data_IF_063016405874
#
_entry.id   IF_063016405874
#
_cell.length_a   1.000
_cell.length_b   1.000
_cell.length_c   1.000
_cell.angle_alpha   90.00
_cell.angle_beta   90.00
_cell.angle_gamma   90.00
#
_symmetry.space_group_name_H-M   'P 1'
#
loop_
_entity.id
_entity.type
_entity.pdbx_description
1 polymer ?
#
# COMPACT_ATOMS: atom_id res chain seq x y z
N UNK A 1 -27.80 22.48 -1.14
CA UNK A 1 -26.55 23.15 -2.26
C UNK A 1 -26.96 22.45 -3.73
N UNK A 2 -27.00 21.50 -4.11
CA UNK A 2 -27.30 21.25 -5.49
C UNK A 2 -28.44 21.59 -6.13
N UNK A 3 -29.46 21.30 -5.31
CA UNK A 3 -31.04 21.52 -5.96
C UNK A 3 -31.11 23.05 -5.90
N UNK A 4 -30.52 23.95 -5.30
CA UNK A 4 -30.62 25.19 -4.92
C UNK A 4 -29.98 25.80 -6.21
N UNK A 5 -28.80 25.27 -6.92
CA UNK A 5 -28.23 25.41 -8.31
C UNK A 5 -29.01 25.04 -9.34
N UNK A 6 -29.79 24.30 -9.26
CA UNK A 6 -30.85 23.46 -10.43
C UNK A 6 -29.89 22.40 -10.82
N UNK A 7 -28.96 21.84 -9.86
CA UNK A 7 -28.21 20.92 -10.41
C UNK A 7 -28.50 19.62 -10.01
N UNK A 8 -28.72 18.03 -10.81
CA UNK A 8 -28.75 16.93 -10.13
C UNK A 8 -28.10 15.67 -10.05
N UNK A 9 -27.61 15.34 -8.68
CA UNK A 9 -26.68 14.52 -8.44
C UNK A 9 -26.55 13.42 -9.29
N UNK A 10 -25.63 13.37 -9.88
CA UNK A 10 -25.37 12.40 -11.10
C UNK A 10 -24.10 11.61 -10.82
N UNK A 11 -24.05 10.05 -11.05
CA UNK A 11 -22.59 9.52 -10.65
C UNK A 11 -22.00 9.33 -9.52
N UNK A 12 -23.01 8.72 -8.52
CA UNK A 12 -22.44 8.47 -7.18
C UNK A 12 -23.21 6.94 -6.94
N UNK A 13 -22.62 6.66 -5.54
CA UNK A 13 -22.39 5.64 -5.24
C UNK A 13 -22.59 5.19 -3.62
N UNK A 14 -23.58 4.33 -2.79
CA UNK A 14 -23.20 4.45 -2.08
C UNK A 14 -23.36 2.63 -1.27
N UNK A 15 -23.03 2.20 -0.25
CA UNK A 15 -23.19 1.13 1.03
C UNK A 15 -24.65 0.53 1.55
N UNK A 16 -24.97 2.02 1.59
CA UNK A 16 -26.58 1.95 2.32
C UNK A 16 -27.67 1.65 1.43
N UNK A 17 -28.04 0.98 1.71
CA UNK A 17 -29.41 0.41 0.85
C UNK A 17 -30.36 2.00 1.30
N UNK A 18 -30.88 1.97 2.61
CA UNK A 18 -31.65 3.50 2.41
C UNK A 18 -31.71 4.57 1.83
N UNK A 19 -30.71 5.06 1.70
CA UNK A 19 -29.51 5.83 0.75
C UNK A 19 -30.01 5.89 -0.53
N UNK A 20 -29.67 4.19 -1.16
CA UNK A 20 -29.83 4.28 -2.44
C UNK A 20 -31.86 4.27 -2.55
N UNK A 21 -32.41 3.18 -1.97
CA UNK A 21 -33.79 3.49 -1.94
C UNK A 21 -35.02 5.32 -2.20
N UNK A 22 -34.16 5.55 -0.86
CA UNK A 22 -34.43 7.42 -0.99
C UNK A 22 -34.40 8.44 -2.28
N UNK A 23 -33.04 7.69 -3.05
CA UNK A 23 -32.57 8.73 -4.29
C UNK A 23 -33.02 8.18 -5.55
N UNK A 24 -33.59 6.72 -5.68
CA UNK A 24 -33.87 6.00 -6.52
C UNK A 24 -35.69 6.47 -7.45
N UNK A 25 -35.95 7.24 -7.02
CA UNK A 25 -37.16 8.02 -7.69
C UNK A 25 -37.53 8.68 -8.78
N UNK A 26 -36.37 9.37 -9.24
CA UNK A 26 -36.72 10.15 -9.91
C UNK A 26 -35.19 10.53 -11.36
N UNK A 27 -34.18 9.20 -11.33
CA UNK A 27 -33.41 9.59 -12.31
C UNK A 27 -32.84 8.03 -12.53
N UNK A 28 -33.55 7.65 -13.35
CA UNK A 28 -33.52 6.10 -13.79
C UNK A 28 -32.65 6.33 -15.38
N UNK A 29 -31.91 7.49 -15.99
CA UNK A 29 -31.21 7.61 -16.75
C UNK A 29 -29.97 7.38 -17.09
N UNK A 30 -29.08 7.12 -15.46
CA UNK A 30 -27.42 7.01 -15.37
C UNK A 30 -27.58 6.03 -14.26
N UNK A 31 -28.07 4.82 -14.70
CA UNK A 31 -27.69 3.71 -13.56
C UNK A 31 -26.73 3.58 -14.07
N UNK A 32 -25.47 3.08 -13.35
CA UNK A 32 -24.14 2.38 -13.24
C UNK A 32 -25.04 0.81 -13.81
N UNK A 33 -25.36 0.57 -15.29
CA UNK A 33 -25.17 -0.31 -15.83
C UNK A 33 -24.39 -1.25 -15.89
N UNK A 34 -23.87 -1.77 -15.08
CA UNK A 34 -23.23 -3.42 -15.13
C UNK A 34 -23.41 -4.69 -14.47
N UNK A 35 -24.47 -5.25 -15.05
CA UNK A 35 -25.06 -6.82 -14.80
C UNK A 35 -24.42 -7.62 -14.38
N UNK A 36 -24.26 -7.22 -12.98
CA UNK A 36 -24.25 -8.31 -11.52
C UNK A 36 -23.78 -7.85 -10.50
N UNK A 37 -23.33 -6.58 -10.20
CA UNK A 37 -23.01 -6.03 -9.01
C UNK A 37 -22.51 -4.60 -9.52
N UNK A 38 -23.35 -3.33 -8.92
CA UNK A 38 -22.66 -1.76 -9.54
C UNK A 38 -21.49 -2.02 -8.51
N UNK A 39 -20.21 -2.15 -9.20
CA UNK A 39 -18.95 -1.67 -8.66
C UNK A 39 -17.94 -0.68 -8.96
N UNK A 40 -17.69 0.04 -8.14
CA UNK A 40 -16.67 1.43 -8.87
C UNK A 40 -15.45 1.30 -8.88
N UNK A 41 -14.79 1.63 -10.19
CA UNK A 41 -13.31 1.62 -10.50
C UNK A 41 -12.59 2.95 -10.38
N UNK A 42 -11.54 2.96 -9.50
CA UNK A 42 -10.93 4.59 -9.21
C UNK A 42 -9.66 3.64 -8.91
N UNK A 43 -8.32 4.56 -9.83
CA UNK A 43 -7.30 4.78 -9.78
C UNK A 43 -6.69 3.16 -9.32
N UNK A 44 -7.43 1.80 -10.36
CA UNK A 44 -6.89 0.60 -10.26
C UNK A 44 -7.40 0.20 -8.96
N UNK A 45 -8.20 0.50 -8.23
CA UNK A 45 -8.57 -0.14 -7.07
C UNK A 45 -10.62 -0.57 -7.51
N UNK A 46 -11.13 -1.50 -6.80
CA UNK A 46 -12.57 -1.83 -7.07
C UNK A 46 -12.95 -1.68 -6.01
N UNK A 47 -14.15 -0.67 -5.84
CA UNK A 47 -14.81 -0.77 -4.43
C UNK A 47 -16.42 -1.46 -5.05
N UNK A 48 -16.81 -2.93 -3.92
CA UNK A 48 -17.88 -2.90 -4.34
C UNK A 48 -18.75 -2.37 -2.82
N UNK A 49 -19.57 -1.35 -3.56
CA UNK A 49 -20.46 -1.02 -2.22
C UNK A 49 -21.61 -2.08 -1.34
N UNK A 50 -22.03 -2.75 -1.97
CA UNK A 50 -22.54 -3.78 -1.20
C UNK A 50 -22.06 -4.70 -0.12
N UNK A 51 -21.00 -5.36 -0.42
CA UNK A 51 -19.97 -5.85 0.51
C UNK A 51 -18.95 -4.58 1.48
N UNK A 52 -18.86 -3.54 0.93
CA UNK A 52 -18.10 -2.46 1.83
C UNK A 52 -16.71 -2.81 0.87
N UNK A 53 -16.32 -3.64 0.22
CA UNK A 53 -14.88 -4.17 0.37
C UNK A 53 -13.92 -3.38 -0.31
N UNK A 54 -13.11 -3.26 -1.00
CA UNK A 54 -12.08 -2.51 -2.34
C UNK A 54 -11.51 -4.53 -2.63
N UNK A 55 -11.58 -4.53 -3.89
CA UNK A 55 -11.14 -5.88 -4.91
C UNK A 55 -10.12 -4.96 -5.89
N UNK A 56 -9.54 -5.93 -6.63
CA UNK A 56 -9.02 -5.69 -7.56
C UNK A 56 -9.06 -6.40 -8.66
N UNK A 57 -9.28 -5.55 -10.18
CA UNK A 57 -9.07 -6.49 -11.53
C UNK A 57 -7.68 -6.36 -12.17
N UNK A 58 -7.67 -7.46 -12.78
CA UNK A 58 -6.41 -7.78 -13.51
C UNK A 58 -6.71 -8.05 -15.08
N UNK A 59 -6.32 -7.18 -15.92
CA UNK A 59 -6.65 -7.70 -17.42
C UNK A 59 -5.18 -8.10 -17.33
N UNK A 60 -5.23 -8.94 -18.19
CA UNK A 60 -3.76 -10.05 -18.39
C UNK A 60 -3.94 -9.68 -19.81
N UNK A 61 -2.77 -9.05 -21.03
CA UNK A 61 -2.43 -9.33 -22.27
C UNK A 61 -1.47 -9.96 -22.51
N UNK A 62 -2.08 -11.52 -22.90
CA UNK A 62 -0.57 -12.47 -23.39
C UNK A 62 -0.40 -11.87 -24.81
N UNK A 63 1.06 -11.65 -24.21
CA UNK A 63 1.80 -11.49 -26.09
C UNK A 63 3.02 -12.38 -26.29
N UNK A 64 2.79 -12.44 -27.36
CA UNK A 64 3.77 -13.53 -28.03
C UNK A 64 5.40 -13.42 -27.79
N UNK A 65 5.93 -12.48 -27.34
CA UNK A 65 6.79 -11.37 -27.40
C UNK A 65 7.29 -10.56 -26.15
N UNK A 66 8.02 -11.32 -25.15
CA UNK A 66 7.99 -10.42 -23.80
C UNK A 66 9.53 -9.47 -23.97
N UNK A 67 8.81 -8.24 -23.61
CA UNK A 67 10.53 -7.32 -23.52
C UNK A 67 10.42 -6.09 -22.46
N UNK A 68 11.78 -5.91 -22.05
CA UNK A 68 11.33 -5.18 -20.88
C UNK A 68 10.55 -3.83 -21.01
N UNK A 69 10.10 -3.15 -22.26
CA UNK A 69 9.17 -2.49 -21.92
C UNK A 69 7.72 -3.36 -21.60
N UNK A 70 7.81 -4.12 -22.13
CA UNK A 70 6.69 -5.03 -21.48
C UNK A 70 5.96 -5.32 -20.52
N UNK A 71 7.39 -5.51 -19.63
CA UNK A 71 7.47 -5.82 -18.07
C UNK A 71 6.94 -4.45 -17.30
N UNK A 72 7.85 -3.28 -17.95
CA UNK A 72 7.82 -1.71 -17.08
C UNK A 72 6.08 -1.26 -17.40
N UNK A 73 5.38 -1.92 -18.41
CA UNK A 73 3.72 -1.44 -18.90
C UNK A 73 3.37 -2.23 -18.56
N UNK A 74 3.80 -3.80 -17.66
CA UNK A 74 2.67 -4.49 -16.91
C UNK A 74 2.68 -4.10 -15.14
N UNK A 75 4.00 -3.74 -14.93
CA UNK A 75 3.96 -3.04 -13.59
C UNK A 75 3.21 -1.65 -13.50
N UNK A 76 2.96 -0.51 -14.68
CA UNK A 76 2.30 0.66 -14.51
C UNK A 76 0.83 0.35 -14.69
N UNK A 77 0.54 -0.94 -15.16
CA UNK A 77 -0.92 -0.78 -14.91
C UNK A 77 -1.35 -1.69 -13.20
N UNK A 78 -0.36 -2.58 -12.67
CA UNK A 78 -0.47 -2.66 -11.20
C UNK A 78 -0.96 -1.41 -10.45
N UNK A 79 -1.62 -0.31 -10.55
CA UNK A 79 -1.62 0.70 -10.18
C UNK A 79 -2.74 0.69 -8.69
N UNK A 80 -1.93 0.94 -7.66
CA UNK A 80 -2.30 0.96 -6.23
C UNK A 80 -2.09 2.04 -5.50
N UNK A 81 -2.84 2.71 -5.24
CA UNK A 81 -2.50 4.19 -4.55
C UNK A 81 -2.29 4.08 -3.00
N UNK A 82 -3.20 3.33 -2.69
CA UNK A 82 -3.32 3.16 -1.29
C UNK A 82 -2.02 1.69 -0.76
N UNK A 83 -1.30 1.20 -1.67
CA UNK A 83 -0.35 0.17 -1.12
C UNK A 83 -0.53 -1.21 -1.01
N UNK A 84 -1.99 -1.69 -0.86
CA UNK A 84 -2.48 -2.92 -0.78
C UNK A 84 -2.03 -4.49 -1.02
N UNK A 85 -1.24 -3.92 -2.38
CA UNK A 85 -0.60 -4.74 -3.29
C UNK A 85 1.28 -4.35 -3.49
N UNK A 86 1.53 -3.84 -2.65
CA UNK A 86 2.75 -3.11 -2.68
C UNK A 86 3.58 -4.68 -2.70
N UNK A 87 3.36 -5.31 -1.89
CA UNK A 87 4.45 -6.33 -1.84
C UNK A 87 4.49 -7.59 -3.32
N UNK A 88 3.44 -7.64 -4.01
CA UNK A 88 3.46 -7.96 -5.77
C UNK A 88 4.22 -7.21 -6.05
N UNK A 89 4.29 -5.61 -6.55
CA UNK A 89 4.53 -4.77 -7.21
C UNK A 89 6.11 -4.73 -6.92
N UNK A 90 6.19 -4.83 -5.64
CA UNK A 90 8.01 -4.61 -5.16
C UNK A 90 8.35 -5.75 -6.10
N UNK A 91 8.07 -6.90 -5.99
CA UNK A 91 8.61 -8.44 -6.69
C UNK A 91 8.59 -8.06 -8.02
N UNK A 92 7.70 -7.48 -8.67
CA UNK A 92 7.62 -6.88 -9.97
C UNK A 92 8.77 -5.98 -10.34
N UNK A 93 8.71 -5.08 -9.70
CA UNK A 93 9.88 -3.86 -9.34
C UNK A 93 11.39 -4.66 -9.31
N UNK A 94 11.65 -5.51 -8.51
CA UNK A 94 12.83 -6.59 -8.56
C UNK A 94 13.21 -7.13 -9.55
N UNK A 95 12.43 -7.80 -10.53
CA UNK A 95 12.28 -8.67 -11.61
C UNK A 95 12.66 -7.40 -12.46
N UNK A 96 11.94 -6.08 -12.55
CA UNK A 96 12.45 -5.19 -13.80
C UNK A 96 14.17 -4.70 -13.35
N UNK A 97 14.28 -4.17 -12.16
CA UNK A 97 16.03 -4.23 -11.61
C UNK A 97 16.59 -5.03 -12.33
N UNK A 98 16.46 -6.17 -11.93
CA UNK A 98 17.33 -7.37 -12.66
C UNK A 98 17.49 -7.23 -14.01
N UNK A 99 16.59 -6.73 -14.66
CA UNK A 99 16.55 -7.07 -16.25
C UNK A 99 18.00 -5.43 -17.03
N UNK A 100 17.55 -4.72 -15.65
CA UNK A 100 18.65 -4.00 -15.95
C UNK A 100 20.11 -3.63 -15.44
N UNK A 101 20.24 -4.77 -14.44
CA UNK A 101 21.17 -5.14 -14.34
C UNK A 101 22.37 -6.77 -15.27
N UNK A 102 21.53 -7.18 -15.94
CA UNK A 102 21.71 -8.04 -16.96
C UNK A 102 21.58 -7.47 -18.29
N UNK A 103 21.83 -5.60 -18.22
CA UNK A 103 21.73 -4.81 -19.62
C UNK A 103 20.51 -5.13 -21.10
N UNK A 104 19.84 -6.21 -20.26
CA UNK A 104 18.42 -6.50 -21.14
C UNK A 104 18.56 -5.55 -22.29
N UNK A 105 18.21 -4.93 -23.83
CA UNK A 105 17.71 -4.30 -24.45
C UNK A 105 16.09 -3.74 -23.88
N UNK A 106 16.13 -2.68 -24.25
CA UNK A 106 14.32 -1.89 -24.38
C UNK A 106 13.59 -2.90 -24.69
N UNK A 107 13.98 -2.82 -26.33
CA UNK A 107 13.00 -3.48 -27.19
C UNK A 107 13.41 -5.17 -27.24
N UNK A 108 14.31 -5.62 -26.54
CA UNK A 108 14.91 -6.47 -26.87
C UNK A 108 13.55 -7.66 -26.58
N UNK A 109 13.96 -9.41 -27.11
CA UNK A 109 13.28 -10.00 -26.11
C UNK A 109 14.02 -10.93 -25.08
N UNK A 110 13.25 -10.81 -23.83
CA UNK A 110 14.04 -11.36 -22.75
C UNK A 110 14.47 -13.00 -23.07
N UNK A 111 15.46 -13.21 -22.12
CA UNK A 111 16.36 -14.44 -22.04
C UNK A 111 15.53 -15.44 -21.78
N UNK A 112 14.92 -16.86 -22.47
CA UNK A 112 13.52 -17.48 -22.19
C UNK A 112 13.96 -17.66 -20.80
N UNK A 113 14.42 -18.27 -19.59
CA UNK A 113 14.45 -18.38 -18.11
C UNK A 113 13.46 -16.98 -17.51
N UNK A 114 14.11 -15.77 -17.82
CA UNK A 114 13.65 -14.62 -17.65
C UNK A 114 11.86 -14.71 -18.10
N UNK A 115 12.09 -14.96 -19.14
CA UNK A 115 10.82 -14.92 -20.18
C UNK A 115 9.78 -15.88 -19.44
N UNK A 116 10.02 -17.35 -19.02
CA UNK A 116 8.94 -17.91 -18.02
C UNK A 116 8.77 -17.62 -16.85
N UNK A 117 10.08 -17.07 -16.37
CA UNK A 117 9.72 -16.55 -14.92
C UNK A 117 9.04 -15.20 -14.76
N UNK A 118 8.69 -14.55 -16.02
CA UNK A 118 7.70 -13.18 -15.69
C UNK A 118 6.84 -13.81 -16.15
N UNK A 119 6.36 -14.84 -17.57
CA UNK A 119 4.73 -15.22 -17.48
C UNK A 119 4.50 -16.09 -16.76
N UNK A 120 5.37 -16.61 -15.61
CA UNK A 120 4.28 -17.31 -14.68
C UNK A 120 4.19 -16.29 -13.55
N UNK A 121 4.66 -15.18 -13.29
CA UNK A 121 4.57 -13.85 -12.55
C UNK A 121 3.11 -13.47 -13.08
N UNK A 122 3.27 -13.14 -14.31
CA UNK A 122 1.82 -12.35 -14.97
C UNK A 122 0.59 -13.23 -15.33
N UNK A 123 0.65 -14.51 -15.00
CA UNK A 123 -0.12 -15.49 -15.01
C UNK A 123 -0.75 -15.76 -13.49
N UNK A 124 -0.07 -15.32 -12.58
CA UNK A 124 -0.13 -15.36 -11.45
C UNK A 124 -0.88 -13.93 -10.80
N UNK A 125 -0.95 -13.29 -11.28
CA UNK A 125 -1.72 -11.79 -10.89
C UNK A 125 -2.89 -12.09 -10.94
N UNK A 126 -3.76 -12.92 -11.53
CA UNK A 126 -5.31 -13.54 -11.47
C UNK A 126 -5.79 -13.26 -9.38
N UNK A 127 -4.69 -14.29 -9.21
CA UNK A 127 -5.10 -14.30 -7.91
C UNK A 127 -5.02 -13.43 -6.66
N UNK A 128 -4.56 -11.95 -7.09
CA UNK A 128 -4.89 -10.26 -6.72
C UNK A 128 -6.59 -10.08 -6.37
N UNK A 129 -6.80 -10.94 -7.83
CA UNK A 129 -8.35 -10.35 -7.39
C UNK A 129 -9.40 -11.18 -6.58
N UNK A 130 -8.86 -12.11 -5.82
CA UNK A 130 -9.43 -12.74 -4.24
C UNK A 130 -9.20 -11.80 -3.27
N UNK A 131 -8.46 -10.93 -3.31
CA UNK A 131 -8.04 -10.06 -2.28
C UNK A 131 -9.42 -8.90 -1.95
N UNK A 132 -10.15 -9.37 -1.05
CA UNK A 132 -11.34 -8.85 -0.16
C UNK A 132 -10.55 -8.02 1.38
N UNK A 133 -10.45 -6.54 0.92
CA UNK A 133 -9.96 -5.35 1.95
C UNK A 133 -11.23 -4.37 2.40
N UNK A 134 -11.98 -4.63 3.82
CA UNK A 134 -12.66 -3.78 4.10
C UNK A 134 -12.19 -2.14 3.66
N UNK A 135 -13.49 -1.47 3.48
CA UNK A 135 -12.75 0.09 3.40
C UNK A 135 -12.84 0.61 4.66
N UNK A 136 -13.98 -0.22 5.84
CA UNK A 136 -13.91 1.16 6.53
C UNK A 136 -13.23 0.24 7.74
N UNK A 137 -12.33 1.46 7.93
CA UNK A 137 -11.38 1.41 8.65
C UNK A 137 -11.39 0.99 10.29
N UNK A 138 -12.50 1.27 11.30
CA UNK A 138 -12.88 1.62 12.62
C UNK A 138 -13.56 0.67 12.86
N UNK A 139 -14.02 0.72 14.39
CA UNK A 139 -14.76 -0.33 15.05
C UNK A 139 -16.49 0.00 15.14
N UNK A 140 -17.46 -0.21 15.68
CA UNK A 140 -18.17 0.46 16.18
C UNK A 140 -18.08 0.70 17.95
N UNK A 141 -18.79 1.79 18.42
CA UNK A 141 -18.48 2.48 19.75
C UNK A 141 -16.88 2.31 19.97
N UNK A 142 -16.03 3.60 19.15
CA UNK A 142 -14.59 3.78 19.40
C UNK A 142 -14.57 4.71 20.36
N UNK A 143 -13.48 3.94 21.14
CA UNK A 143 -13.32 4.53 22.33
C UNK A 143 -12.08 5.18 22.19
N UNK A 144 -10.89 4.97 21.67
CA UNK A 144 -9.68 4.70 21.19
C UNK A 144 -9.38 4.43 19.80
N UNK A 145 -8.51 5.35 19.10
CA UNK A 145 -7.92 5.17 17.53
C UNK A 145 -6.54 5.45 17.46
N UNK A 146 -5.84 4.57 17.32
CA UNK A 146 -4.25 4.61 17.38
C UNK A 146 -3.54 3.95 16.19
N UNK A 147 -3.00 5.29 15.20
CA UNK A 147 -2.57 4.54 14.27
C UNK A 147 -0.78 3.80 14.61
N UNK A 148 -0.54 2.59 13.89
CA UNK A 148 -0.49 1.67 14.65
C UNK A 148 1.05 1.65 13.06
N UNK A 149 2.46 1.94 12.91
CA UNK A 149 3.21 2.11 11.77
C UNK A 149 4.16 0.92 11.82
N UNK A 150 4.79 0.33 10.80
CA UNK A 150 5.52 -0.84 10.82
C UNK A 150 6.64 -0.55 9.63
N UNK A 151 7.65 -0.45 9.94
CA UNK A 151 8.96 -0.02 8.89
C UNK A 151 10.25 -1.27 8.75
N UNK A 152 10.48 -1.64 7.61
CA UNK A 152 11.12 -2.61 7.49
C UNK A 152 12.07 -2.35 5.96
N UNK A 153 13.14 -3.30 6.30
CA UNK A 153 14.07 -3.34 4.85
C UNK A 153 15.32 -4.72 4.51
N UNK A 154 15.48 -4.80 3.58
CA UNK A 154 15.70 -6.06 2.63
C UNK A 154 16.95 -5.27 2.19
N UNK A 155 18.22 -6.18 1.17
CA UNK A 155 18.62 -5.82 0.14
C UNK A 155 18.09 -5.47 -0.98
N UNK A 156 16.84 -5.89 -0.92
CA UNK A 156 16.79 -5.58 -2.30
C UNK A 156 15.31 -4.29 -2.34
N UNK A 157 14.33 -4.54 -1.32
CA UNK A 157 14.19 -3.51 -0.87
C UNK A 157 13.59 -2.42 0.01
N UNK A 158 13.10 -1.65 0.71
CA UNK A 158 12.51 -1.12 1.92
C UNK A 158 11.23 -0.60 2.07
N UNK A 159 10.23 -0.77 2.79
CA UNK A 159 8.54 -0.76 2.75
C UNK A 159 8.62 -0.18 3.91
N UNK A 160 7.19 0.05 4.45
CA UNK A 160 6.41 1.08 5.53
C UNK A 160 5.21 0.46 5.17
N UNK A 161 4.57 0.28 6.44
CA UNK A 161 2.66 0.00 6.16
C UNK A 161 2.09 0.61 7.67
N UNK A 162 1.02 0.79 7.29
CA UNK A 162 0.32 1.95 8.14
C UNK A 162 -1.14 1.04 8.41
N UNK A 163 -1.37 0.39 9.65
CA UNK A 163 -2.75 0.26 10.37
C UNK A 163 -3.50 0.74 10.97
N UNK A 164 -4.81 0.84 11.30
CA UNK A 164 -5.94 1.70 12.01
C UNK A 164 -5.75 0.87 13.23
N UNK A 165 -5.25 1.23 14.44
CA UNK A 165 -6.00 0.02 15.57
C UNK A 165 -7.00 0.76 16.24
N UNK A 166 -8.22 0.31 16.53
CA UNK A 166 -9.41 1.00 16.79
C UNK A 166 -9.91 0.15 18.06
N UNK A 167 -10.36 0.54 19.43
CA UNK A 167 -10.37 -0.01 20.03
C UNK A 167 -11.95 0.71 20.68
N UNK A 168 -12.79 -0.45 20.90
CA UNK A 168 -14.25 0.03 21.15
C UNK A 168 -14.54 -0.01 23.06
N UNK A 169 -15.81 0.40 23.51
CA UNK A 169 -16.01 0.70 24.57
C UNK A 169 -16.13 -1.05 25.30
N UNK A 170 -16.14 -2.01 24.30
CA UNK A 170 -16.36 -3.56 24.86
C UNK A 170 -14.98 -4.13 25.01
N UNK A 171 -13.95 -3.55 24.61
CA UNK A 171 -12.54 -3.82 24.80
C UNK A 171 -12.15 -4.43 23.42
N UNK A 172 -13.11 -4.71 22.57
CA UNK A 172 -12.51 -4.75 21.61
C UNK A 172 -11.75 -4.12 20.29
N UNK A 173 -10.36 -4.78 19.82
CA UNK A 173 -9.50 -4.83 19.16
C UNK A 173 -9.50 -5.18 17.79
N UNK A 174 -9.54 -3.86 16.51
CA UNK A 174 -10.07 -3.91 15.39
C UNK A 174 -8.70 -3.14 14.97
N UNK A 175 -7.80 -3.92 13.60
CA UNK A 175 -6.97 -3.28 13.34
C UNK A 175 -6.94 -3.80 11.93
N UNK A 176 -6.72 -2.60 10.92
CA UNK A 176 -6.95 -2.74 9.64
C UNK A 176 -5.89 -1.90 8.77
N UNK A 177 -5.77 -2.50 7.96
CA UNK A 177 -4.23 -1.85 7.04
C UNK A 177 -5.11 -0.82 6.02
N UNK A 178 -4.03 0.53 6.36
CA UNK A 178 -4.69 1.76 6.10
C UNK A 178 -3.91 2.03 4.71
N UNK A 179 -2.60 1.91 4.75
CA UNK A 179 -1.83 1.77 3.23
C UNK A 179 -0.34 1.68 3.25
N UNK A 180 0.43 1.07 2.57
CA UNK A 180 1.87 0.44 2.65
C UNK A 180 2.49 1.28 1.74
N UNK A 181 3.52 1.10 1.54
CA UNK A 181 4.32 1.91 0.48
C UNK A 181 5.79 1.12 0.50
N UNK A 182 6.47 1.00 -0.97
CA UNK A 182 7.54 0.41 -0.51
C UNK A 182 8.75 1.44 -2.10
N UNK A 183 10.00 1.09 -1.79
CA UNK A 183 10.91 1.52 -2.62
C UNK A 183 11.84 0.59 -2.43
N UNK A 184 12.09 0.35 -4.27
CA UNK A 184 13.17 -1.05 -4.46
C UNK A 184 14.75 -0.21 -4.15
N UNK A 185 15.36 -1.47 -3.29
CA UNK A 185 17.35 -0.86 -2.98
C UNK A 185 18.18 -0.09 -4.39
N UNK A 186 19.00 0.78 -3.72
CA UNK A 186 19.48 1.14 -5.04
C UNK A 186 20.64 0.24 -5.59
N UNK A 187 20.68 -0.21 -6.87
CA UNK A 187 21.46 -0.97 -7.34
C UNK A 187 23.24 -1.01 -6.86
N UNK A 188 23.37 0.38 -6.17
CA UNK A 188 24.95 0.96 -5.48
C UNK A 188 24.52 0.24 -4.07
N UNK A 189 25.58 -0.69 -3.45
CA UNK A 189 24.95 -1.22 -2.32
C UNK A 189 25.36 -0.02 -1.27
N UNK A 190 24.02 0.04 -0.24
CA UNK A 190 24.16 0.40 0.45
C UNK A 190 24.09 -0.41 1.91
N UNK A 191 24.46 -0.09 3.25
CA UNK A 191 24.44 -1.13 4.11
C UNK A 191 23.00 -1.10 4.54
N UNK A 192 22.56 -2.21 5.30
CA UNK A 192 21.25 -2.47 5.86
C UNK A 192 20.71 -1.86 6.20
N UNK A 193 21.73 -1.48 8.08
CA UNK A 193 21.18 -0.45 8.67
C UNK A 193 20.74 0.57 8.08
N UNK A 194 21.10 1.61 6.91
CA UNK A 194 21.00 2.98 5.90
C UNK A 194 19.53 2.89 5.35
N UNK A 195 19.20 1.67 5.11
CA UNK A 195 17.83 0.98 4.27
C UNK A 195 16.83 0.87 5.43
N UNK A 196 17.16 0.17 6.64
CA UNK A 196 16.09 0.15 7.65
C UNK A 196 16.02 1.80 7.84
N UNK A 197 17.09 2.76 8.14
CA UNK A 197 16.55 4.26 8.18
C UNK A 197 15.45 4.43 7.31
N UNK A 198 15.64 4.21 6.39
CA UNK A 198 14.76 4.72 4.96
C UNK A 198 13.70 4.08 4.54
N UNK A 199 13.97 3.19 5.23
CA UNK A 199 12.53 2.64 5.75
C UNK A 199 11.43 3.28 6.98
N UNK A 200 12.19 3.46 7.77
CA UNK A 200 11.48 5.00 9.01
C UNK A 200 11.36 5.79 8.57
N UNK A 201 12.07 6.60 7.52
CA UNK A 201 11.50 7.82 6.95
C UNK A 201 10.70 7.60 5.81
N UNK A 202 10.59 6.60 5.28
CA UNK A 202 9.35 6.12 4.65
C UNK A 202 8.05 5.97 5.19
N UNK A 203 8.02 5.48 6.63
CA UNK A 203 7.41 5.31 7.12
C UNK A 203 6.64 6.56 8.01
N UNK A 204 7.61 7.60 8.49
CA UNK A 204 7.07 8.97 9.20
C UNK A 204 6.38 9.41 7.60
N UNK A 205 6.79 9.85 6.75
CA UNK A 205 6.30 10.63 5.66
C UNK A 205 5.06 9.64 5.13
N UNK A 206 4.70 8.42 5.42
CA UNK A 206 3.32 7.65 4.96
C UNK A 206 2.19 8.06 5.86
N UNK A 207 2.92 8.23 7.26
CA UNK A 207 2.09 8.63 8.76
C UNK A 207 1.77 9.91 8.42
N UNK A 208 2.17 11.05 8.43
CA UNK A 208 1.88 12.24 7.94
C UNK A 208 1.15 12.18 7.04
N UNK A 209 1.52 11.91 5.86
CA UNK A 209 0.15 11.87 4.35
C UNK A 209 -1.25 11.43 4.75
N UNK A 210 -1.28 10.27 5.70
CA UNK A 210 -2.36 9.55 6.62
C UNK A 210 -3.29 10.71 7.18
N UNK A 211 -2.39 10.70 8.06
CA UNK A 211 -3.30 11.59 8.96
C UNK A 211 -3.60 13.56 8.57
N UNK A 212 -3.08 13.79 7.51
CA UNK A 212 -3.62 14.85 6.30
C UNK A 212 -4.75 14.31 5.49
N UNK A 213 -4.99 13.11 5.26
CA UNK A 213 -6.05 12.69 4.68
C UNK A 213 -7.32 12.02 5.49
N UNK A 214 -7.11 11.76 6.55
CA UNK A 214 -7.89 11.02 7.45
C UNK A 214 -9.06 12.00 8.02
N UNK A 215 -8.62 13.64 8.26
CA UNK A 215 -9.18 14.38 8.85
C UNK A 215 -9.84 14.56 10.68
N UNK A 216 -9.24 13.13 10.74
CA UNK A 216 -10.20 12.81 11.91
C UNK A 216 -9.04 12.92 13.21
N UNK A 217 -9.43 12.46 14.63
CA UNK A 217 -8.87 12.40 15.73
C UNK A 217 -8.24 11.27 15.92
N UNK A 218 -6.87 11.07 16.15
CA UNK A 218 -6.06 10.11 16.26
C UNK A 218 -5.59 10.22 17.74
N UNK A 219 -5.79 9.12 18.80
CA UNK A 219 -5.19 9.66 20.15
C UNK A 219 -3.88 8.89 20.45
N UNK A 220 -3.19 8.53 19.78
CA UNK A 220 -1.49 7.91 19.49
C UNK A 220 -1.40 7.38 18.09
N UNK A 221 0.30 7.75 17.88
CA UNK A 221 0.49 7.21 16.85
C UNK A 221 1.93 6.49 18.28
N UNK A 222 2.33 5.07 17.43
CA UNK A 222 3.09 3.96 17.41
C UNK A 222 3.86 3.43 16.07
N UNK A 223 4.93 3.59 16.21
CA UNK A 223 5.57 3.54 15.29
C UNK A 223 7.26 2.11 15.75
N UNK A 224 6.69 1.53 14.36
CA UNK A 224 7.72 -0.17 14.79
C UNK A 224 8.92 -0.08 13.89
N UNK A 225 10.11 -0.51 13.77
CA UNK A 225 11.21 -1.16 13.29
C UNK A 225 11.83 -2.11 13.89
N UNK A 226 12.04 -3.32 13.56
CA UNK A 226 13.04 -4.11 14.12
C UNK A 226 14.49 -3.57 14.32
N UNK A 227 15.06 -2.96 13.77
CA UNK A 227 16.36 -2.22 13.46
C UNK A 227 16.54 -1.47 15.20
N UNK A 228 17.37 -2.23 16.11
CA UNK A 228 18.02 -1.34 16.98
C UNK A 228 19.05 -0.35 16.59
N UNK A 229 19.44 -0.72 15.54
CA UNK A 229 20.72 0.47 14.97
C UNK A 229 19.54 1.47 14.55
N UNK A 230 18.78 1.48 13.28
CA UNK A 230 17.93 2.79 12.75
C UNK A 230 17.27 3.22 14.44
N UNK A 231 16.53 2.77 15.53
CA UNK A 231 16.16 3.28 16.77
C UNK A 231 16.97 4.24 17.18
N UNK A 232 18.67 3.63 17.21
CA UNK A 232 19.58 4.12 18.17
C UNK A 232 20.09 5.65 17.32
N UNK A 233 19.86 5.34 16.34
CA UNK A 233 20.35 6.82 15.23
C UNK A 233 18.91 7.49 15.41
N UNK A 234 17.24 7.75 15.39
CA UNK A 234 16.45 8.03 15.32
C UNK A 234 16.43 8.91 16.51
N UNK A 235 16.89 8.08 17.81
CA UNK A 235 17.10 8.82 19.26
C UNK A 235 18.31 9.35 19.26
N UNK A 236 19.32 9.68 18.26
CA UNK A 236 20.64 10.38 18.74
C UNK A 236 20.27 11.86 17.94
N UNK A 237 21.04 13.23 18.56
CA UNK A 237 20.88 14.53 17.79
C UNK A 237 21.53 14.10 16.68
N UNK A 238 20.82 14.98 15.03
CA UNK A 238 21.27 14.85 14.19
C UNK A 238 23.10 15.26 13.84
N UNK A 239 22.82 16.28 14.73
CA UNK A 239 24.58 16.68 14.21
C UNK A 239 26.03 16.05 14.84
N UNK A 240 25.00 14.49 15.80
CA UNK A 240 25.86 13.83 15.73
C UNK A 240 26.55 12.60 14.83
N UNK A 241 25.45 12.96 13.85
CA UNK A 241 25.57 11.61 12.88
C UNK A 241 26.20 12.19 11.88
N UNK A 242 26.75 11.35 11.31
CA UNK A 242 27.09 11.77 9.19
C UNK A 242 25.96 12.02 8.36
N UNK A 243 26.29 12.85 7.64
CA UNK A 243 24.99 13.77 7.03
C UNK A 243 24.14 12.73 5.93
N UNK A 244 24.70 11.40 5.86
CA UNK A 244 23.24 10.67 5.17
C UNK A 244 22.64 10.45 6.14
N UNK A 245 23.10 10.13 7.41
CA UNK A 245 22.35 9.53 8.32
C UNK A 245 21.31 10.86 9.56
N UNK A 246 22.19 11.84 9.68
CA UNK A 246 22.02 13.01 10.07
C UNK A 246 20.62 13.68 9.49
N UNK A 247 20.88 13.90 8.47
CA UNK A 247 19.33 14.47 7.50
C UNK A 247 18.22 13.73 7.68
N UNK A 248 18.41 12.28 7.52
CA UNK A 248 17.12 11.75 7.35
C UNK A 248 16.58 11.46 9.10
N UNK A 249 17.65 11.60 10.09
CA UNK A 249 17.24 11.61 11.41
C UNK A 249 16.19 13.08 11.71
N UNK A 250 16.87 14.27 11.18
CA UNK A 250 16.12 15.39 11.51
C UNK A 250 15.22 15.46 10.95
N UNK A 251 14.80 14.73 9.29
CA UNK A 251 13.30 14.82 9.25
C UNK A 251 12.29 13.71 9.62
N UNK A 252 13.51 12.50 10.51
CA UNK A 252 12.02 11.24 10.70
C UNK A 252 11.82 12.18 12.60
N UNK A 253 12.90 12.57 13.13
CA UNK A 253 12.28 13.91 14.33
C UNK A 253 11.72 15.03 14.29
N UNK A 254 11.63 15.63 13.28
CA UNK A 254 10.35 16.83 12.48
C UNK A 254 9.27 16.03 12.60
N UNK A 255 9.30 14.90 11.87
CA UNK A 255 7.57 14.21 11.82
C UNK A 255 7.29 13.69 12.52
N UNK A 256 7.76 13.67 13.50
CA UNK A 256 7.32 12.07 14.55
C UNK A 256 7.60 13.08 15.82
N UNK A 257 8.00 13.84 16.13
CA UNK A 257 7.79 14.49 17.02
C UNK A 257 7.21 13.87 18.53
N UNK A 258 5.62 13.53 18.03
CA UNK A 258 5.07 13.04 18.88
C UNK A 258 4.76 11.96 19.06
N UNK A 259 5.75 11.23 18.32
CA UNK A 259 5.31 9.85 18.14
C UNK A 259 6.21 8.66 19.27
N UNK A 260 5.81 7.15 19.03
CA UNK A 260 6.52 6.43 20.24
C UNK A 260 6.80 5.58 18.95
N UNK A 261 8.34 5.76 19.24
CA UNK A 261 9.05 4.69 18.55
C UNK A 261 9.56 3.82 19.34
N UNK A 262 9.21 1.63 18.53
CA UNK A 262 9.50 1.24 19.45
C UNK A 262 10.18 -0.09 18.49
N UNK A 263 10.83 -0.93 19.59
CA UNK A 263 11.49 -1.92 18.30
C UNK A 263 10.63 -2.91 18.77
N UNK A 264 10.10 -3.96 17.18
CA UNK A 264 9.55 -4.88 17.43
C UNK A 264 10.25 -5.92 17.06
N UNK A 265 10.04 -7.54 17.05
CA UNK A 265 10.79 -8.73 16.68
C UNK A 265 10.37 -8.78 15.23
N UNK A 266 11.94 -8.87 14.67
CA UNK A 266 11.55 -9.03 13.04
C UNK A 266 10.27 -10.00 12.47
N UNK A 267 10.40 -11.17 13.04
CA UNK A 267 9.49 -12.46 12.86
C UNK A 267 7.67 -11.80 13.18
N UNK A 268 7.35 -10.88 13.78
CA UNK A 268 6.26 -10.11 14.49
C UNK A 268 6.05 -8.85 13.45
N UNK A 269 6.81 -8.29 12.30
CA UNK A 269 6.88 -7.55 11.61
C UNK A 269 6.25 -7.64 10.30
N UNK A 270 5.31 -7.03 9.97
CA UNK A 270 4.05 -7.25 8.91
C UNK A 270 4.80 -6.44 7.36
N UNK A 271 5.90 -5.72 7.59
CA UNK A 271 6.79 -4.68 7.11
C UNK A 271 7.50 -5.70 6.40
N UNK A 272 8.02 -6.66 6.79
CA UNK A 272 8.75 -7.78 6.02
C UNK A 272 8.66 -8.45 4.50
N UNK A 273 7.17 -8.75 4.63
CA UNK A 273 6.63 -8.67 2.95
C UNK A 273 6.42 -8.01 1.95
N UNK A 274 6.78 -6.72 2.57
CA UNK A 274 6.60 -5.55 1.69
C UNK A 274 8.13 -5.36 0.70
N UNK A 275 8.72 -5.52 2.03
CA UNK A 275 10.64 -5.21 1.62
C UNK A 275 10.96 -6.37 1.04
N UNK A 276 10.71 -7.40 1.16
CA UNK A 276 11.29 -8.82 0.29
C UNK A 276 10.40 -8.85 -0.79
N UNK A 277 9.15 -8.31 -1.13
CA UNK A 277 7.97 -8.92 -2.08
C UNK A 277 7.53 -9.80 -2.37
N UNK A 278 6.42 -10.27 -2.79
CA UNK A 278 5.39 -11.97 -2.63
C UNK A 278 5.10 -12.43 -3.72
N UNK A 279 4.49 -13.37 -3.60
CA UNK A 279 3.97 -13.88 -5.10
C UNK A 279 2.26 -13.66 -4.82
N UNK A 280 1.42 -13.28 -5.93
CA UNK A 280 -0.03 -12.44 -6.12
C UNK A 280 -0.63 -13.75 -5.12
N UNK A 281 0.22 -15.35 -5.21
CA UNK A 281 -0.90 -16.51 -4.75
C UNK A 281 -0.99 -16.27 -3.00
N UNK A 282 0.34 -15.94 -2.83
CA UNK A 282 0.57 -15.75 -0.84
C UNK A 282 -0.22 -14.92 -0.50
N UNK A 283 -0.16 -13.60 -0.84
CA UNK A 283 -0.59 -11.99 -0.73
C UNK A 283 -1.93 -12.52 -1.04
N UNK A 284 -2.91 -13.42 -1.59
CA UNK A 284 -4.10 -13.94 -1.63
C UNK A 284 -4.83 -15.10 -0.35
N UNK A 285 -3.28 -15.12 0.19
CA UNK A 285 -3.60 -16.21 1.77
C UNK A 285 -3.57 -15.55 2.94
N UNK A 286 -3.86 -14.05 2.89
CA UNK A 286 -3.11 -13.30 4.23
C UNK A 286 -4.70 -12.81 4.72
N UNK A 287 -5.49 -12.58 3.51
CA UNK A 287 -6.64 -11.94 3.59
C UNK A 287 -7.97 -12.66 3.90
#
# INVERSE_FOLDING_TARGET
MLKAGGMTLHKWSSNSKELWNSCASNDQEHQFLSTTEPSVKTLGITWKPTEDTFTFKVSIIEKASCTKRNVLSMIARLYDTLGFIAPVITKAKMFLQKLWQLKVNWDGELPEPLAKQWTHFVGSLKFIEKLHIDRYLLADDIKKTILVGFADASQAAYGAVVYMKSLSETNSVVMKLIASKSRIAPIKTISIPRLELSACLLLSQLVEKIIDALKMKIDDDILHTDSTIALAWINTPPNQLKTFIGNRVSKIQDLTESYKWRHISSHLNPADIISRGTDPQELAKLT
#
